data_IF_325474814129
#
_entry.id   IF_325474814129
#
_cell.length_a   1.000
_cell.length_b   1.000
_cell.length_c   1.000
_cell.angle_alpha   90.00
_cell.angle_beta   90.00
_cell.angle_gamma   90.00
#
_symmetry.space_group_name_H-M   'P 1'
#
loop_
_entity.id
_entity.type
_entity.pdbx_description
1 polymer ?
#
# COMPACT_ATOMS: atom_id res chain seq x y z
N UNK A 1 2.33 -15.04 1.38
CA UNK A 1 3.55 -13.88 1.12
C UNK A 1 2.58 -13.04 -0.29
N UNK A 2 2.13 -11.54 0.45
CA UNK A 2 1.19 -10.72 -0.28
C UNK A 2 1.75 -10.07 -1.19
N UNK A 3 0.91 -10.02 -2.06
CA UNK A 3 1.47 -8.31 -3.44
C UNK A 3 0.96 -7.13 -2.80
N UNK A 4 2.19 -6.60 -2.66
CA UNK A 4 1.52 -4.95 -1.76
C UNK A 4 1.57 -3.91 -2.81
N UNK A 5 1.10 -3.18 -2.94
CA UNK A 5 1.36 -1.93 -3.51
C UNK A 5 1.65 -0.98 -2.60
N UNK A 6 2.89 -0.18 -2.60
CA UNK A 6 3.04 0.96 -1.94
C UNK A 6 2.89 2.18 -2.55
N UNK A 7 2.27 3.37 -2.21
CA UNK A 7 2.22 4.51 -2.35
C UNK A 7 1.76 5.78 -1.30
N UNK A 8 1.41 7.08 -1.96
CA UNK A 8 0.80 7.88 -0.93
C UNK A 8 2.01 9.17 -1.47
N UNK A 9 1.81 10.16 -1.26
CA UNK A 9 2.72 11.61 -0.72
C UNK A 9 3.99 11.45 0.20
N UNK A 10 3.44 10.33 0.57
CA UNK A 10 4.64 10.87 1.85
C UNK A 10 6.21 10.58 1.33
N UNK A 11 7.42 11.27 2.35
CA UNK A 11 8.34 10.86 1.57
C UNK A 11 9.07 9.69 2.20
N UNK A 12 9.86 8.66 1.11
CA UNK A 12 10.66 7.86 1.54
C UNK A 12 10.07 6.13 1.50
N UNK A 13 9.13 6.49 0.34
CA UNK A 13 8.37 5.15 0.17
C UNK A 13 9.25 3.65 -0.10
N UNK A 14 10.63 4.06 -0.37
CA UNK A 14 11.84 3.62 -0.95
C UNK A 14 12.32 2.66 0.03
N UNK A 15 12.59 3.18 1.27
CA UNK A 15 12.85 2.61 2.54
C UNK A 15 11.83 1.51 3.25
N UNK A 16 10.68 1.91 3.49
CA UNK A 16 9.99 0.59 3.44
C UNK A 16 9.62 -0.03 2.27
N UNK A 17 9.65 0.06 1.16
CA UNK A 17 9.85 -1.02 0.08
C UNK A 17 10.78 -1.89 0.38
N UNK A 18 11.71 -1.39 0.63
CA UNK A 18 12.99 -2.14 0.96
C UNK A 18 12.92 -3.32 2.19
N UNK A 19 12.71 -2.86 3.06
CA UNK A 19 12.10 -3.42 4.54
C UNK A 19 11.23 -4.18 4.15
N UNK A 20 10.09 -3.97 3.42
CA UNK A 20 8.55 -5.13 3.24
C UNK A 20 9.18 -6.33 2.08
N UNK A 21 10.38 -5.90 1.18
CA UNK A 21 10.68 -6.95 0.73
C UNK A 21 11.74 -7.79 1.10
N UNK A 22 12.90 -7.20 2.17
CA UNK A 22 13.46 -7.93 2.86
C UNK A 22 12.69 -8.74 3.77
N UNK A 23 11.13 -8.24 4.22
CA UNK A 23 10.36 -9.16 4.86
C UNK A 23 9.69 -10.61 3.82
N UNK A 24 10.18 -10.11 2.42
CA UNK A 24 9.65 -11.19 1.53
C UNK A 24 8.31 -10.92 0.86
N UNK A 25 8.18 -10.21 0.59
CA UNK A 25 6.65 -9.67 -0.07
C UNK A 25 6.94 -9.34 -1.17
N UNK A 26 6.12 -9.20 -2.16
CA UNK A 26 6.01 -9.05 -3.42
C UNK A 26 5.74 -7.48 -3.52
N UNK A 27 6.47 -5.97 -3.60
CA UNK A 27 6.12 -4.42 -3.58
C UNK A 27 6.49 -4.04 -4.72
N UNK A 28 5.32 -3.93 -5.50
CA UNK A 28 4.95 -2.79 -6.42
C UNK A 28 5.06 -1.23 -5.51
N UNK A 29 6.05 -0.57 -6.37
CA UNK A 29 6.11 0.92 -6.17
C UNK A 29 5.61 1.78 -6.74
N UNK A 30 4.44 2.16 -6.27
CA UNK A 30 3.29 3.21 -7.03
C UNK A 30 3.83 4.94 -6.84
N UNK A 31 4.98 5.12 -6.61
CA UNK A 31 5.12 6.11 -5.85
C UNK A 31 4.76 7.69 -7.13
N UNK A 32 4.28 8.55 -6.31
CA UNK A 32 4.01 9.90 -7.31
C UNK A 32 2.43 9.98 -7.84
N UNK A 33 1.83 8.94 -8.14
CA UNK A 33 0.50 9.01 -8.08
C UNK A 33 -0.31 9.61 -7.49
N UNK A 34 -1.51 9.85 -7.68
CA UNK A 34 -2.58 10.62 -6.95
C UNK A 34 -3.52 9.04 -6.63
N UNK A 35 -4.94 9.15 -5.90
CA UNK A 35 -5.60 8.50 -5.56
C UNK A 35 -5.88 7.60 -6.55
N UNK A 36 -6.51 7.82 -7.79
CA UNK A 36 -6.92 7.09 -8.49
C UNK A 36 -5.91 6.69 -9.59
N UNK A 37 -4.86 6.70 -9.64
CA UNK A 37 -3.29 6.56 -10.50
C UNK A 37 -3.22 5.32 -9.27
N UNK A 38 -3.08 5.67 -7.68
CA UNK A 38 -2.97 4.40 -7.14
C UNK A 38 -3.95 3.02 -6.99
N UNK A 39 -5.23 3.26 -7.11
CA UNK A 39 -6.31 2.40 -7.34
C UNK A 39 -6.13 1.79 -8.82
N UNK A 40 -5.93 2.25 -9.66
CA UNK A 40 -5.68 1.82 -11.01
C UNK A 40 -4.41 0.59 -11.13
N UNK A 41 -3.39 0.74 -9.93
CA UNK A 41 -1.90 -0.19 -9.64
C UNK A 41 -2.51 -1.36 -9.22
N UNK A 42 -3.23 -0.82 -8.31
CA UNK A 42 -3.98 -1.94 -7.06
C UNK A 42 -4.69 -3.17 -8.09
N UNK A 43 -5.72 -2.25 -8.74
CA UNK A 43 -6.39 -3.09 -9.71
C UNK A 43 -5.68 -4.10 -11.16
N UNK A 44 -4.39 -3.28 -11.28
CA UNK A 44 -3.89 -4.06 -12.45
C UNK A 44 -2.60 -5.12 -12.06
N UNK A 45 -1.60 -4.91 -10.45
CA UNK A 45 -1.11 -5.91 -10.24
C UNK A 45 -2.25 -6.66 -9.16
N UNK A 46 -3.27 -6.71 -9.10
CA UNK A 46 -4.15 -8.26 -8.57
C UNK A 46 -3.42 -8.02 -6.89
N UNK A 47 -3.43 -6.46 -6.56
CA UNK A 47 -2.79 -6.25 -4.66
C UNK A 47 -3.35 -7.04 -4.07
N UNK A 48 -3.02 -7.71 -3.06
CA UNK A 48 -3.44 -8.31 -1.83
C UNK A 48 -3.08 -7.50 -0.77
N UNK A 49 -3.01 -6.06 -0.62
CA UNK A 49 -2.59 -5.12 0.15
C UNK A 49 -2.41 -3.55 -0.44
N UNK A 50 -2.58 -2.91 0.31
CA UNK A 50 -2.14 -1.13 -0.08
C UNK A 50 -1.68 -0.49 1.18
N UNK A 51 -0.31 -0.13 1.25
CA UNK A 51 0.47 0.19 1.60
C UNK A 51 0.10 1.75 1.74
N UNK A 52 0.27 2.85 2.42
CA UNK A 52 0.02 4.44 1.53
C UNK A 52 0.51 4.88 2.94
N UNK A 53 1.55 5.69 2.68
CA UNK A 53 1.84 6.98 4.12
C UNK A 53 1.74 8.08 3.82
N UNK A 54 0.17 8.25 3.59
CA UNK A 54 -0.79 9.04 4.32
C UNK A 54 -1.42 9.60 2.79
N UNK A 55 -1.53 10.97 3.19
CA UNK A 55 -2.88 11.17 1.88
C UNK A 55 -4.63 11.33 2.32
N UNK A 56 -5.46 11.78 1.57
CA UNK A 56 -6.68 11.65 1.63
C UNK A 56 -7.48 10.38 1.55
N UNK A 57 -7.29 9.42 2.85
CA UNK A 57 -7.48 8.31 2.79
C UNK A 57 -8.62 7.75 2.20
N UNK A 58 -9.68 9.20 2.34
CA UNK A 58 -11.74 8.69 2.39
C UNK A 58 -11.33 9.05 0.57
N UNK A 59 -10.49 9.91 -0.15
CA UNK A 59 -10.42 9.73 -1.56
C UNK A 59 -9.73 8.81 -2.28
N UNK A 60 -8.88 7.71 -1.45
CA UNK A 60 -8.19 6.10 -2.14
C UNK A 60 -9.07 5.27 -1.83
N UNK A 61 -10.11 5.31 -0.82
CA UNK A 61 -11.14 4.54 -0.60
C UNK A 61 -11.98 4.54 -2.05
N UNK A 62 -12.73 5.42 -2.01
CA UNK A 62 -13.77 6.18 -2.83
C UNK A 62 -12.94 5.67 -4.03
N UNK A 63 -11.70 5.52 -4.91
CA UNK A 63 -11.23 5.45 -6.16
C UNK A 63 -10.67 3.90 -5.95
N UNK A 64 -10.51 3.35 -4.92
CA UNK A 64 -10.65 1.52 -4.78
C UNK A 64 -11.88 1.22 -5.27
N UNK A 65 -13.12 1.41 -4.36
CA UNK A 65 -14.89 1.12 -4.75
C UNK A 65 -15.16 1.86 -6.23
N UNK A 66 -14.53 2.99 -6.59
CA UNK A 66 -15.12 3.03 -7.95
C UNK A 66 -14.48 1.96 -9.38
N UNK A 67 -13.58 1.01 -8.52
CA UNK A 67 -12.25 0.14 -9.67
C UNK A 67 -13.11 -1.50 -8.92
N UNK A 68 -14.07 -1.62 -8.43
CA UNK A 68 -14.20 -3.17 -8.16
C UNK A 68 -13.20 -3.60 -7.04
N UNK A 69 -12.55 -2.76 -6.45
CA UNK A 69 -11.08 -3.14 -5.32
C UNK A 69 -11.21 -2.71 -4.03
N UNK A 70 -12.38 -2.55 -3.26
CA UNK A 70 -12.75 -1.90 -2.40
C UNK A 70 -12.20 -2.98 -0.94
N UNK A 71 -12.33 -4.28 -1.30
CA UNK A 71 -12.05 -5.95 -0.47
C UNK A 71 -10.39 -5.23 0.13
N UNK A 72 -9.55 -5.06 -1.23
CA UNK A 72 -8.26 -4.71 -0.97
C UNK A 72 -8.25 -4.50 0.71
N UNK A 73 -7.52 -4.60 1.88
CA UNK A 73 -7.52 -3.71 2.61
C UNK A 73 -6.18 -2.90 2.83
N UNK A 74 -6.15 -1.38 3.16
CA UNK A 74 -5.30 -0.38 3.34
C UNK A 74 -4.85 -0.34 4.64
N UNK A 75 -3.42 -0.12 4.66
CA UNK A 75 -2.59 0.08 5.99
C UNK A 75 -1.88 1.54 5.27
N UNK A 76 -2.14 2.41 6.27
CA UNK A 76 -1.53 3.81 6.52
C UNK A 76 -0.18 3.09 7.21
N UNK A 77 1.07 3.49 6.74
CA UNK A 77 2.32 3.77 7.36
C UNK A 77 2.57 4.82 8.09
N UNK A 78 3.24 4.52 9.26
CA UNK A 78 3.82 5.40 10.15
C UNK A 78 5.41 5.68 9.40
N UNK A 79 5.88 6.67 8.94
CA UNK A 79 7.32 6.50 8.62
C UNK A 79 8.30 6.58 10.15
N UNK A 80 7.74 6.44 10.99
CA UNK A 80 8.32 6.99 12.25
C UNK A 80 8.36 5.60 12.58
N UNK A 81 7.14 4.59 12.35
CA UNK A 81 6.94 3.43 13.07
C UNK A 81 6.83 2.35 12.05
N UNK A 82 7.80 1.90 11.13
CA UNK A 82 7.99 1.08 10.15
C UNK A 82 8.21 -0.52 11.38
N UNK A 83 8.55 -0.53 12.50
CA UNK A 83 8.23 -1.85 13.12
C UNK A 83 6.55 -2.23 13.65
N UNK A 84 5.76 -1.14 13.78
CA UNK A 84 4.52 -0.89 13.79
C UNK A 84 3.81 -1.22 12.62
N UNK A 85 3.94 -0.68 11.43
CA UNK A 85 3.60 -1.14 10.14
C UNK A 85 4.00 -2.38 9.63
N UNK A 86 5.14 -2.79 10.15
CA UNK A 86 5.21 -4.49 9.26
C UNK A 86 4.49 -5.47 9.95
N UNK A 87 4.04 -5.52 11.34
CA UNK A 87 3.67 -6.12 12.55
C UNK A 87 1.76 -6.04 11.75
N UNK A 88 1.22 -4.93 11.42
CA UNK A 88 0.03 -4.61 10.51
C UNK A 88 0.29 -5.26 8.99
N UNK A 89 0.92 -5.47 8.79
CA UNK A 89 1.32 -5.95 7.00
C UNK A 89 1.53 -7.38 7.21
N UNK A 90 2.34 -7.95 8.36
CA UNK A 90 2.00 -9.53 8.39
C UNK A 90 0.74 -10.07 8.60
N UNK A 91 -0.30 -9.32 9.54
CA UNK A 91 -1.71 -9.86 9.55
C UNK A 91 -2.41 -10.21 8.55
N UNK A 92 -1.90 -9.76 7.50
CA UNK A 92 -2.33 -10.03 5.94
C UNK A 92 -2.02 -11.20 5.21
N UNK A 93 -0.85 -11.70 6.08
CA UNK A 93 -0.12 -12.89 5.21
C UNK A 93 -0.99 -14.31 5.30
N UNK A 94 -2.26 -14.24 5.40
CA UNK A 94 -3.00 -15.57 6.03
C UNK A 94 -2.87 -16.58 4.94
#
# INVERSE_FOLDING_TARGET
>A
MARIVLGGPGPGPEALARVLRDAGHEVVLAGGYDEAGLAAVVLQEDADLVVTLGGPLDELLVALADRDVADVPVVVADPADLAGTLRRVAAYDG
#
